data_IF_860873151820
#
_entry.id   IF_860873151820
#
_cell.length_a   1.000
_cell.length_b   1.000
_cell.length_c   1.000
_cell.angle_alpha   90.00
_cell.angle_beta   90.00
_cell.angle_gamma   90.00
#
_symmetry.space_group_name_H-M   'P 1'
#
loop_
_entity.id
_entity.type
_entity.pdbx_description
1 polymer ?
#
# COMPACT_ATOMS: atom_id res chain seq x y z
N UNK A 1 -3.92 -3.96 5.26
CA UNK A 1 -3.07 -3.33 5.37
C UNK A 1 -2.69 -1.88 5.62
N UNK A 2 -0.81 -1.44 6.40
CA UNK A 2 -0.51 -0.45 6.59
C UNK A 2 0.24 0.18 5.88
N UNK A 3 -0.06 1.23 5.44
CA UNK A 3 1.07 2.09 4.98
C UNK A 3 1.96 3.34 5.86
N UNK A 4 3.02 3.72 5.62
CA UNK A 4 3.73 4.65 6.55
C UNK A 4 4.35 5.74 5.41
N UNK A 5 4.37 6.81 5.90
CA UNK A 5 5.20 7.91 5.31
C UNK A 5 6.60 7.32 5.66
N UNK A 6 7.78 7.49 4.15
CA UNK A 6 8.88 7.12 4.36
C UNK A 6 9.56 8.69 4.36
N UNK A 7 10.59 8.43 5.66
CA UNK A 7 11.50 9.87 6.32
C UNK A 7 11.41 10.63 4.88
N UNK A 8 11.68 10.93 3.90
CA UNK A 8 11.71 11.63 2.61
C UNK A 8 10.45 11.71 2.43
N UNK A 9 9.99 10.87 1.82
CA UNK A 9 8.99 11.32 1.33
C UNK A 9 7.18 11.82 2.30
N UNK A 10 7.36 12.06 3.81
CA UNK A 10 6.53 12.63 4.09
C UNK A 10 5.69 13.91 3.16
N UNK A 11 6.17 14.85 2.76
CA UNK A 11 5.46 15.31 2.01
C UNK A 11 4.68 15.31 1.05
N UNK A 12 4.94 13.84 0.18
CA UNK A 12 3.39 13.22 -0.75
C UNK A 12 2.77 12.15 -0.04
N UNK A 13 3.00 12.04 1.04
CA UNK A 13 2.36 10.77 1.62
C UNK A 13 1.39 11.03 1.45
N UNK A 14 0.45 12.16 1.60
CA UNK A 14 -0.79 12.51 1.50
C UNK A 14 -1.48 12.24 -0.35
N UNK A 15 -1.04 12.81 -0.48
CA UNK A 15 -1.68 12.71 -2.29
C UNK A 15 -1.10 10.99 -3.04
N UNK A 16 -0.29 10.19 -2.22
CA UNK A 16 0.44 8.98 -2.35
C UNK A 16 -0.90 7.88 -2.35
N UNK A 17 -1.37 8.67 -0.45
CA UNK A 17 -2.23 7.41 0.07
C UNK A 17 -3.79 7.40 -1.07
N UNK A 18 -4.10 8.65 -1.22
CA UNK A 18 -5.32 9.31 -1.88
C UNK A 18 -4.89 8.66 -3.36
N UNK A 19 -4.28 8.30 -4.49
CA UNK A 19 -3.56 7.98 -5.10
C UNK A 19 -4.24 6.35 -5.32
N UNK A 20 -3.52 5.48 -4.08
CA UNK A 20 -3.96 4.04 -3.86
C UNK A 20 -5.32 4.45 -3.84
N UNK A 21 -5.94 5.08 -2.66
CA UNK A 21 -7.14 5.02 -2.10
C UNK A 21 -8.70 5.00 -4.13
N UNK A 22 -7.93 6.20 -4.54
CA UNK A 22 -8.75 6.56 -6.30
C UNK A 22 -8.80 5.75 -7.03
N UNK A 23 -7.94 4.43 -6.98
CA UNK A 23 -8.30 3.47 -7.83
C UNK A 23 -7.40 3.53 -9.54
N UNK A 24 -6.45 4.34 -9.25
CA UNK A 24 -5.51 4.59 -10.07
C UNK A 24 -4.72 3.85 -10.30
N UNK A 25 -4.61 3.17 -9.57
CA UNK A 25 -3.73 1.77 -9.02
C UNK A 25 -4.48 0.59 -10.03
N UNK A 26 -4.15 -0.25 -10.82
CA UNK A 26 -4.19 -1.50 -11.54
C UNK A 26 -5.19 -2.55 -11.05
N UNK A 27 -4.56 -2.40 -9.80
CA UNK A 27 -4.67 -3.64 -8.56
C UNK A 27 -5.87 -3.14 -7.80
N UNK A 28 -6.25 -4.26 -7.36
CA UNK A 28 -7.96 -4.46 -6.63
C UNK A 28 -7.93 -3.23 -5.83
N UNK A 29 -9.18 -2.61 -5.72
CA UNK A 29 -9.46 -1.48 -4.80
C UNK A 29 -9.12 -1.57 -3.94
N UNK A 30 -7.92 -1.11 -3.07
CA UNK A 30 -8.56 -0.55 -1.22
C UNK A 30 -8.76 0.26 -0.83
N UNK A 31 -9.80 0.19 0.32
CA UNK A 31 -10.51 0.98 0.54
C UNK A 31 -9.75 1.33 2.14
N UNK A 32 -9.55 2.91 2.05
CA UNK A 32 -8.50 3.34 3.06
C UNK A 32 -9.44 3.47 4.02
N UNK A 33 -9.58 2.65 5.16
CA UNK A 33 -10.23 2.97 6.60
C UNK A 33 -10.05 3.92 7.30
N UNK A 34 -8.40 4.06 7.02
CA UNK A 34 -8.15 5.27 8.41
C UNK A 34 -6.86 6.04 7.66
N UNK A 35 -6.28 7.36 8.09
CA UNK A 35 -5.77 7.98 8.22
C UNK A 35 -4.97 9.00 8.69
N UNK A 36 -3.70 9.08 8.68
CA UNK A 36 -3.12 10.07 9.83
C UNK A 36 -2.47 10.83 8.46
N UNK A 37 -1.29 11.50 9.44
CA UNK A 37 -0.29 12.67 8.51
C UNK A 37 0.86 11.88 7.95
N UNK A 38 1.00 10.63 8.44
CA UNK A 38 1.86 9.80 8.46
C UNK A 38 1.34 8.07 8.40
N UNK A 39 0.74 7.76 8.74
CA UNK A 39 0.69 6.58 8.75
C UNK A 39 -1.49 6.42 7.82
N UNK A 40 -1.53 5.28 7.25
CA UNK A 40 -2.93 4.81 6.93
C UNK A 40 -2.64 3.73 6.73
N UNK A 41 -4.23 3.17 7.00
CA UNK A 41 -4.86 1.66 6.67
C UNK A 41 -5.60 1.49 5.75
N UNK A 42 -5.61 0.09 5.51
CA UNK A 42 -6.05 -0.33 3.97
C UNK A 42 -7.06 -1.49 4.35
N UNK A 43 -7.72 -1.78 3.78
CA UNK A 43 -8.55 -2.72 3.50
C UNK A 43 -8.92 -3.69 1.99
N UNK A 44 -8.66 -4.56 1.67
CA UNK A 44 -8.61 -5.50 0.35
C UNK A 44 -7.45 -5.55 -0.31
N UNK A 45 -6.29 -5.48 0.59
CA UNK A 45 -4.81 -6.10 -0.16
C UNK A 45 -4.97 -7.72 -0.47
N UNK A 46 -5.53 -8.10 -1.35
CA UNK A 46 -5.57 -9.74 -1.98
C UNK A 46 -4.91 -10.34 -2.52
N UNK A 47 -3.93 -11.33 -2.09
CA UNK A 47 -2.78 -11.67 -2.42
C UNK A 47 -3.39 -12.49 -3.88
N UNK A 48 -2.87 -12.11 -4.92
CA UNK A 48 -3.83 -12.75 -6.39
C UNK A 48 -2.56 -13.97 -6.93
N UNK A 49 -2.12 -14.50 -6.17
CA UNK A 49 -1.31 -15.67 -6.31
C UNK A 49 -0.18 -16.44 -5.49
N UNK A 50 0.40 -17.08 -5.73
CA UNK A 50 1.26 -18.13 -5.27
C UNK A 50 2.58 -17.34 -4.61
N UNK A 51 3.53 -16.45 -5.38
CA UNK A 51 3.80 -15.34 -5.20
C UNK A 51 3.96 -14.78 -4.31
N UNK A 52 2.77 -14.01 -3.62
CA UNK A 52 2.13 -13.42 -2.64
C UNK A 52 1.40 -14.27 -1.56
N UNK A 53 1.55 -15.52 -1.14
CA UNK A 53 1.54 -16.64 0.21
C UNK A 53 1.53 -16.25 1.04
N UNK A 54 2.59 -14.98 1.33
CA UNK A 54 3.13 -14.41 2.65
C UNK A 54 3.21 -13.21 2.67
N UNK A 55 2.85 -12.62 3.60
CA UNK A 55 3.04 -11.40 4.15
C UNK A 55 3.96 -10.08 3.94
N UNK A 56 5.26 -11.54 4.06
CA UNK A 56 6.35 -10.50 3.50
C UNK A 56 6.89 -9.93 2.06
N UNK A 57 6.44 -11.40 0.86
CA UNK A 57 6.21 -11.74 -0.18
C UNK A 57 4.89 -10.71 -0.65
N UNK A 58 3.83 -10.48 -0.10
CA UNK A 58 2.91 -9.74 -1.04
C UNK A 58 3.16 -8.01 -0.13
N UNK A 59 3.92 -7.61 0.76
CA UNK A 59 4.46 -6.60 1.30
C UNK A 59 5.52 -5.80 0.16
N UNK A 60 6.73 -6.58 -0.25
CA UNK A 60 7.83 -6.95 -0.70
C UNK A 60 6.86 -6.12 -2.05
N UNK A 61 6.09 -7.09 -3.04
CA UNK A 61 5.58 -7.10 -4.49
C UNK A 61 4.54 -5.63 -4.49
N UNK A 62 4.22 -5.21 -3.58
CA UNK A 62 3.07 -4.16 -3.22
C UNK A 62 3.91 -2.66 -3.42
N UNK A 63 5.46 -2.92 -2.46
CA UNK A 63 6.01 -1.44 -2.97
C UNK A 63 6.76 -1.52 -3.94
N UNK A 64 7.21 -2.55 -4.59
CA UNK A 64 8.14 -2.89 -5.82
C UNK A 64 6.95 -1.88 -7.10
N UNK A 65 5.78 -2.22 -7.11
CA UNK A 65 5.04 -2.14 -7.56
C UNK A 65 4.72 -0.40 -7.35
N UNK A 66 4.10 -0.14 -6.43
CA UNK A 66 3.95 1.46 -5.99
C UNK A 66 5.23 2.29 -6.52
N UNK A 67 6.22 1.60 -6.05
CA UNK A 67 7.40 2.04 -6.69
C UNK A 67 7.21 2.85 -7.68
N UNK A 68 7.22 1.77 -9.25
CA UNK A 68 6.83 1.79 -10.27
C UNK A 68 5.90 2.64 -11.04
N UNK A 69 4.94 3.37 -9.98
CA UNK A 69 3.94 4.34 -10.20
C UNK A 69 4.60 5.62 -9.58
N UNK A 70 5.27 6.02 -9.22
CA UNK A 70 6.02 7.22 -8.11
C UNK A 70 5.68 7.13 -6.79
N UNK A 71 5.14 5.98 -6.18
CA UNK A 71 4.57 6.11 -5.27
C UNK A 71 4.92 6.03 -4.05
N UNK A 72 5.79 5.99 -2.91
CA UNK A 72 7.04 6.08 -1.82
C UNK A 72 6.42 6.14 -0.60
N UNK A 73 6.34 4.38 -0.27
CA UNK A 73 5.51 4.65 1.20
C UNK A 73 6.31 2.75 1.62
N UNK A 74 6.25 2.87 3.15
CA UNK A 74 6.78 2.02 3.57
C UNK A 74 4.97 0.87 4.13
N UNK A 75 5.05 -0.12 3.52
CA UNK A 75 3.98 -1.11 3.90
C UNK A 75 4.64 -2.05 4.43
N UNK A 76 3.08 -2.51 5.29
CA UNK A 76 3.15 -3.58 6.21
C UNK A 76 1.98 -4.37 6.14
N UNK A 77 1.61 -5.57 5.43
CA UNK A 77 0.15 -6.04 5.03
C UNK A 77 0.52 -7.23 6.23
N UNK A 78 -0.90 -7.75 6.52
CA UNK A 78 -1.09 -8.77 7.13
C UNK A 78 -2.05 -9.79 6.43
N UNK A 79 -2.08 -10.94 5.65
CA UNK A 79 -3.02 -11.75 5.23
C UNK A 79 -4.15 -12.31 6.43
N UNK A 80 -4.88 -11.87 6.60
CA UNK A 80 -6.07 -12.40 7.29
C UNK A 80 -6.23 -13.51 6.61
N UNK A 81 -5.90 -15.02 7.64
CA UNK A 81 -6.31 -16.44 6.61
C UNK A 81 -8.08 -16.77 7.61
#
# INVERSE_FOLDING_TARGET
MRASARKDHQRTFRTDIQRISAGHLRFAPVDMLRSTSTQALFRGAVPTGAHTATDAHLTRYLEDRLATDGIHLDLSVSIER
#
